data_IF_504910917510
#
_entry.id   IF_504910917510
#
_cell.length_a   1.000
_cell.length_b   1.000
_cell.length_c   1.000
_cell.angle_alpha   90.00
_cell.angle_beta   90.00
_cell.angle_gamma   90.00
#
_symmetry.space_group_name_H-M   'P 1'
#
loop_
_entity.id
_entity.type
_entity.pdbx_description
1 polymer ?
#
# COMPACT_ATOMS: atom_id res chain seq x y z
N UNK A 1 -32.30 4.62 -1.48
CA UNK A 1 -30.99 4.00 -1.53
C UNK A 1 -29.99 4.02 -0.71
N UNK A 2 -29.86 3.19 0.45
CA UNK A 2 -28.34 3.08 1.15
C UNK A 2 -26.95 2.97 0.29
N UNK A 3 -26.05 3.58 -0.02
CA UNK A 3 -25.00 3.06 -0.57
C UNK A 3 -24.08 1.80 0.00
N UNK A 4 -23.57 1.35 -0.50
CA UNK A 4 -22.49 0.30 -0.39
C UNK A 4 -21.50 0.49 1.15
N UNK A 5 -21.51 -0.04 1.97
CA UNK A 5 -20.56 0.39 2.61
C UNK A 5 -19.12 -0.62 1.98
N UNK A 6 -19.30 -0.98 1.07
CA UNK A 6 -17.67 -2.57 0.68
C UNK A 6 -16.31 -1.50 0.29
N UNK A 7 -16.36 0.07 -0.15
CA UNK A 7 -15.28 0.39 -0.68
C UNK A 7 -14.52 0.81 0.74
N UNK A 8 -14.72 0.71 1.68
CA UNK A 8 -13.78 0.89 2.89
C UNK A 8 -13.13 -0.45 3.09
N UNK A 9 -13.76 -1.59 3.35
CA UNK A 9 -13.45 -2.41 4.39
C UNK A 9 -12.52 -3.14 3.17
N UNK A 10 -12.26 -2.76 1.55
CA UNK A 10 -11.09 -3.48 0.89
C UNK A 10 -9.66 -2.62 1.37
N UNK A 11 -9.80 -1.84 1.61
CA UNK A 11 -7.95 -1.12 2.28
C UNK A 11 -8.04 -2.06 3.25
N UNK A 12 -8.79 -1.76 4.48
CA UNK A 12 -8.70 -1.97 5.48
C UNK A 12 -8.24 -3.85 5.81
N UNK A 13 -8.71 -4.42 4.93
CA UNK A 13 -8.07 -5.92 4.96
C UNK A 13 -6.93 -6.25 3.81
N UNK A 14 -6.09 -5.10 3.22
CA UNK A 14 -4.87 -5.26 2.73
C UNK A 14 -3.42 -5.56 3.30
N UNK A 15 -3.39 -4.71 3.92
CA UNK A 15 -2.49 -5.14 4.89
C UNK A 15 -2.21 -6.05 5.90
N UNK A 16 -3.26 -7.15 6.38
CA UNK A 16 -3.30 -8.48 6.72
C UNK A 16 -3.02 -9.68 6.17
N UNK A 17 -3.71 -9.29 4.72
CA UNK A 17 -3.51 -10.51 3.72
C UNK A 17 -2.14 -10.22 3.16
N UNK A 18 -1.13 -9.09 2.85
CA UNK A 18 -0.08 -8.97 2.21
C UNK A 18 1.22 -9.93 3.63
N UNK A 19 0.32 -9.75 4.78
CA UNK A 19 1.18 -10.07 5.90
C UNK A 19 1.01 -11.32 5.69
N UNK A 20 -0.12 -11.99 5.74
CA UNK A 20 -0.17 -13.45 5.45
C UNK A 20 0.57 -14.24 4.41
N UNK A 21 1.04 -13.59 3.71
CA UNK A 21 1.42 -14.10 2.17
C UNK A 21 3.07 -13.81 2.31
N UNK A 22 3.73 -13.41 2.54
CA UNK A 22 4.46 -12.92 3.38
C UNK A 22 5.24 -13.77 4.01
N UNK A 23 4.29 -13.88 4.78
CA UNK A 23 4.21 -15.29 5.91
C UNK A 23 4.60 -16.57 5.59
N UNK A 24 3.85 -16.92 4.56
CA UNK A 24 3.76 -18.12 3.78
C UNK A 24 4.79 -18.70 3.15
N UNK A 25 5.42 -17.26 2.24
CA UNK A 25 6.36 -17.37 1.46
C UNK A 25 7.30 -17.26 2.08
N UNK A 26 7.55 -17.13 3.19
CA UNK A 26 8.67 -17.41 4.37
C UNK A 26 8.96 -18.49 4.80
N UNK A 27 7.33 -19.24 5.07
CA UNK A 27 7.62 -20.52 5.71
C UNK A 27 7.81 -21.34 4.43
N UNK A 28 7.75 -21.30 3.24
CA UNK A 28 7.62 -22.27 2.25
C UNK A 28 9.06 -22.73 1.82
N UNK A 29 9.76 -21.38 1.38
CA UNK A 29 10.77 -21.23 0.97
C UNK A 29 12.03 -20.93 1.15
N UNK A 30 11.79 -20.03 2.96
CA UNK A 30 12.85 -19.77 3.62
C UNK A 30 13.55 -18.34 3.33
N UNK A 31 14.09 -17.93 4.48
CA UNK A 31 14.59 -16.05 4.21
C UNK A 31 16.00 -16.15 2.94
N UNK A 32 16.87 -17.12 2.78
CA UNK A 32 17.73 -16.88 1.90
C UNK A 32 17.20 -17.36 0.24
N UNK A 33 15.77 -17.63 0.10
CA UNK A 33 15.63 -18.31 -1.13
C UNK A 33 14.92 -16.81 -2.26
N UNK A 34 15.21 -16.99 -3.12
CA UNK A 34 15.35 -16.16 -4.60
C UNK A 34 13.56 -15.76 -4.39
N UNK A 35 12.39 -16.88 -4.18
CA UNK A 35 11.46 -16.23 -4.52
C UNK A 35 10.93 -15.66 -3.15
N UNK A 36 10.81 -15.70 -1.99
CA UNK A 36 11.22 -14.90 -1.05
C UNK A 36 11.81 -13.56 -1.62
N UNK A 37 13.19 -13.13 -1.51
CA UNK A 37 13.52 -12.10 -2.38
C UNK A 37 12.63 -11.57 -3.02
N UNK A 38 12.64 -11.90 -3.88
CA UNK A 38 11.36 -11.59 -5.29
C UNK A 38 10.15 -11.23 -4.83
N UNK A 39 9.56 -11.79 -3.96
CA UNK A 39 8.66 -10.79 -3.13
C UNK A 39 9.01 -9.63 -2.06
N UNK A 40 9.75 -9.59 -1.73
CA UNK A 40 9.94 -8.56 -0.25
C UNK A 40 10.44 -7.25 -1.86
N UNK A 41 10.97 -7.27 -2.56
CA UNK A 41 11.39 -6.39 -4.15
C UNK A 41 9.99 -6.12 -4.64
N UNK A 42 8.81 -7.57 -5.11
CA UNK A 42 7.75 -6.18 -5.86
C UNK A 42 7.01 -5.78 -4.86
N UNK A 43 6.82 -5.90 -3.31
CA UNK A 43 6.96 -4.90 -2.06
C UNK A 43 7.09 -3.88 -2.42
N UNK A 44 8.91 -3.65 -2.50
CA UNK A 44 9.52 -2.71 -2.31
C UNK A 44 9.34 -1.56 -3.82
N UNK A 45 8.86 -2.22 -4.78
CA UNK A 45 8.17 -1.48 -6.10
C UNK A 45 6.85 -0.74 -5.82
N UNK A 46 5.84 -1.78 -5.49
CA UNK A 46 4.58 -1.45 -5.15
C UNK A 46 4.46 -0.34 -4.02
N UNK A 47 5.05 -0.22 -3.59
CA UNK A 47 5.57 1.09 -2.33
C UNK A 47 5.89 2.09 -2.77
N UNK A 48 6.96 1.99 -3.54
CA UNK A 48 7.27 3.35 -4.37
C UNK A 48 6.46 3.69 -5.85
N UNK A 49 5.66 2.39 -6.17
CA UNK A 49 4.46 3.48 -7.25
C UNK A 49 3.61 4.06 -6.51
N UNK A 50 2.91 3.77 -5.25
CA UNK A 50 1.60 3.87 -4.26
C UNK A 50 2.42 5.76 -4.08
N UNK A 51 3.83 5.57 -3.94
CA UNK A 51 4.06 7.27 -3.07
C UNK A 51 4.70 8.08 -4.23
N UNK A 52 4.75 7.78 -5.54
CA UNK A 52 4.85 8.55 -6.91
C UNK A 52 3.04 8.58 -7.16
N UNK A 53 1.82 8.10 -7.23
CA UNK A 53 0.66 8.27 -7.34
C UNK A 53 0.13 9.42 -6.60
N UNK A 54 0.51 9.00 -5.00
CA UNK A 54 0.11 10.40 -4.19
C UNK A 54 0.82 11.30 -4.41
N UNK A 55 2.32 11.73 -5.14
CA UNK A 55 2.37 12.78 -5.74
C UNK A 55 2.38 13.38 -7.13
N UNK A 56 1.77 12.63 -7.65
CA UNK A 56 0.94 12.87 -8.80
C UNK A 56 -0.13 13.42 -9.07
N UNK A 57 -1.17 13.08 -7.74
CA UNK A 57 -2.16 13.78 -7.56
C UNK A 57 -1.69 15.06 -6.83
N UNK A 58 -1.30 15.81 -5.78
CA UNK A 58 -0.29 16.90 -6.09
C UNK A 58 -0.35 17.71 -6.81
N UNK A 59 0.64 17.26 -7.98
CA UNK A 59 0.72 17.94 -9.14
C UNK A 59 -0.65 18.03 -10.10
N UNK A 60 -1.18 17.67 -9.94
CA UNK A 60 -2.84 17.27 -10.92
C UNK A 60 -4.06 18.58 -10.22
N UNK A 61 -3.99 18.84 -8.73
CA UNK A 61 -4.31 19.25 -7.71
C UNK A 61 -4.14 21.00 -7.88
N UNK A 62 -2.89 21.62 -8.83
CA UNK A 62 -2.61 23.01 -8.93
C UNK A 62 -3.51 23.15 -9.60
N UNK A 63 -3.91 22.23 -10.50
CA UNK A 63 -4.59 23.20 -12.16
C UNK A 63 -6.39 23.45 -11.84
N UNK A 64 -6.45 22.82 -10.74
CA UNK A 64 -7.94 22.79 -10.00
C UNK A 64 -8.53 23.91 -8.69
N UNK A 65 -7.62 24.61 -8.93
CA UNK A 65 -7.61 26.17 -7.93
C UNK A 65 -8.89 26.97 -8.17
N UNK A 66 -9.43 26.35 -9.27
CA UNK A 66 -11.12 27.41 -9.50
C UNK A 66 -12.25 26.68 -9.30
N UNK A 67 -12.05 25.60 -8.93
CA UNK A 67 -13.54 25.34 -8.88
C UNK A 67 -13.82 24.32 -7.14
N UNK A 68 -14.31 24.66 -5.65
CA UNK A 68 -14.87 23.78 -5.22
C UNK A 68 -14.46 22.60 -4.73
N UNK A 69 -13.38 22.32 -3.32
CA UNK A 69 -12.48 21.33 -3.20
C UNK A 69 -13.10 20.22 -3.05
N UNK A 70 -12.57 18.59 -2.51
CA UNK A 70 -12.85 17.86 -2.43
C UNK A 70 -11.75 17.00 -2.82
N UNK A 71 -10.41 17.21 -1.99
CA UNK A 71 -9.44 16.25 -2.40
C UNK A 71 -8.40 15.88 -1.48
N UNK A 72 -9.13 16.19 0.28
CA UNK A 72 -8.22 15.76 1.29
C UNK A 72 -8.22 14.19 1.60
N UNK A 73 -9.01 13.42 1.47
CA UNK A 73 -9.51 12.02 2.09
C UNK A 73 -8.87 11.26 1.31
N UNK A 74 -8.21 10.85 0.07
CA UNK A 74 -7.73 10.25 -0.55
C UNK A 74 -6.37 9.80 -0.37
N UNK A 75 -5.62 10.87 -0.31
CA UNK A 75 -4.15 10.70 -0.28
C UNK A 75 -3.45 10.67 1.16
N UNK A 76 -4.54 10.66 2.28
CA UNK A 76 -4.29 10.37 3.87
C UNK A 76 -4.68 8.77 3.59
N UNK A 77 -5.20 8.59 2.98
CA UNK A 77 -5.57 6.98 2.98
C UNK A 77 -4.30 5.88 2.65
N UNK A 78 -3.64 6.91 1.20
CA UNK A 78 -2.81 6.14 0.91
C UNK A 78 -1.96 6.25 1.52
N UNK A 79 -1.51 7.09 2.47
CA UNK A 79 -0.27 7.12 3.54
C UNK A 79 -0.35 6.18 4.46
N UNK A 80 -1.73 6.07 4.76
CA UNK A 80 -1.46 4.70 5.78
C UNK A 80 -1.39 3.76 5.35
N UNK A 81 -1.79 3.12 4.21
CA UNK A 81 -1.54 1.59 3.52
C UNK A 81 -0.21 1.78 3.29
N UNK A 82 0.69 2.83 2.86
CA UNK A 82 2.32 3.14 2.26
C UNK A 82 2.78 2.54 3.67
N UNK A 83 2.52 3.70 4.99
CA UNK A 83 2.83 3.49 6.27
C UNK A 83 3.15 1.54 6.83
N UNK A 84 1.63 1.26 6.75
CA UNK A 84 1.74 -0.29 7.04
C UNK A 84 2.40 -1.72 6.00
N UNK A 85 2.30 -0.89 5.12
CA UNK A 85 3.45 -1.73 3.83
C UNK A 85 5.04 -1.63 4.03
N UNK A 86 5.47 -0.35 4.84
CA UNK A 86 7.02 -0.29 5.27
C UNK A 86 7.27 -1.01 6.58
N UNK A 87 6.22 -1.07 6.99
CA UNK A 87 6.08 -1.89 8.44
C UNK A 87 6.21 -3.05 8.60
N UNK A 88 5.48 -3.84 7.02
CA UNK A 88 5.75 -5.20 6.81
C UNK A 88 6.92 -5.42 6.60
N UNK A 89 7.45 -4.53 5.52
CA UNK A 89 8.74 -4.88 4.74
C UNK A 89 10.07 -4.92 5.81
N UNK A 90 9.86 -3.86 6.69
CA UNK A 90 11.00 -4.00 7.89
C UNK A 90 11.00 -5.06 8.68
N UNK A 91 9.10 -6.19 9.17
CA UNK A 91 9.74 -7.04 9.69
C UNK A 91 9.86 -8.30 8.89
N UNK A 92 9.81 -8.27 7.28
CA UNK A 92 10.36 -9.35 6.49
C UNK A 92 12.01 -9.25 6.76
N UNK A 93 12.69 -7.79 6.70
CA UNK A 93 14.00 -7.85 7.03
C UNK A 93 14.94 -8.23 7.95
N UNK A 94 13.91 -8.50 9.09
CA UNK A 94 14.62 -8.48 10.28
C UNK A 94 14.44 -10.36 10.65
N UNK A 95 14.26 -10.99 9.71
CA UNK A 95 14.08 -12.52 9.43
C UNK A 95 15.48 -13.03 8.91
#
# INVERSE_FOLDING_TARGET
MPTPPEATNAKSNLIPQISTNLSNTLSTFGPTSAQYAAVLDMLRESIRELELEGKGEEMQGIVTINRGGIGAGDGAATADVIEGLRELLEQGLRV
#
